data_IF_427496097132
#
_entry.id   IF_427496097132
#
_cell.length_a   1.000
_cell.length_b   1.000
_cell.length_c   1.000
_cell.angle_alpha   90.00
_cell.angle_beta   90.00
_cell.angle_gamma   90.00
#
_symmetry.space_group_name_H-M   'P 1'
#
loop_
_entity.id
_entity.type
_entity.pdbx_description
1 polymer ?
#
# COMPACT_ATOMS: atom_id res chain seq x y z
N UNK A 1 -7.52 49.76 10.21
CA UNK A 1 -6.60 48.62 9.62
C UNK A 1 -6.98 47.59 10.19
N UNK A 2 -7.95 46.93 9.83
CA UNK A 2 -9.07 45.50 10.06
C UNK A 2 -8.00 44.32 10.18
N UNK A 3 -7.70 44.39 11.39
CA UNK A 3 -7.08 42.88 11.93
C UNK A 3 -7.75 41.60 11.04
N UNK A 4 -6.95 40.97 9.69
CA UNK A 4 -7.77 39.73 9.31
C UNK A 4 -7.91 38.38 10.34
N UNK A 5 -9.18 38.24 10.64
CA UNK A 5 -9.10 36.91 11.45
C UNK A 5 -8.49 35.92 10.41
N UNK A 6 -7.54 35.15 11.13
CA UNK A 6 -7.39 33.55 10.58
C UNK A 6 -8.20 32.66 10.88
N UNK A 7 -8.42 31.81 10.22
CA UNK A 7 -9.37 30.50 10.98
C UNK A 7 -9.56 29.86 11.61
N UNK A 8 -10.75 29.67 12.34
CA UNK A 8 -10.09 29.00 14.26
C UNK A 8 -9.31 28.10 14.25
N UNK A 9 -8.35 28.80 14.80
CA UNK A 9 -7.31 27.27 15.70
C UNK A 9 -7.46 26.33 16.28
N UNK A 10 -7.31 25.25 15.56
CA UNK A 10 -7.27 24.21 16.23
C UNK A 10 -6.06 24.01 17.03
N UNK A 11 -6.69 24.19 18.63
CA UNK A 11 -6.08 23.58 19.67
C UNK A 11 -4.65 23.25 19.46
N UNK A 12 -4.70 22.03 19.43
CA UNK A 12 -4.19 20.53 19.22
C UNK A 12 -2.87 21.22 17.95
N UNK A 13 -1.75 21.30 18.26
CA UNK A 13 -0.54 21.16 17.61
C UNK A 13 0.74 20.11 17.48
N UNK A 14 0.15 18.90 18.11
CA UNK A 14 0.65 17.66 17.87
C UNK A 14 0.14 16.74 16.73
N UNK A 15 0.74 16.15 15.48
CA UNK A 15 0.97 15.38 14.72
C UNK A 15 1.30 13.97 14.91
N UNK A 16 1.06 13.17 14.82
CA UNK A 16 1.54 11.25 15.35
C UNK A 16 1.87 10.53 14.15
N UNK A 17 2.77 10.35 14.05
CA UNK A 17 3.23 9.32 12.66
C UNK A 17 3.08 7.95 13.00
N UNK A 18 2.84 6.96 11.94
CA UNK A 18 3.24 5.63 12.12
C UNK A 18 4.95 5.54 11.77
N UNK A 19 5.34 5.06 12.51
CA UNK A 19 7.05 4.55 12.11
C UNK A 19 7.13 3.92 10.90
N UNK A 20 6.21 2.97 10.43
CA UNK A 20 6.04 2.46 9.44
C UNK A 20 5.60 3.08 8.24
N UNK A 21 5.64 4.26 8.15
CA UNK A 21 5.43 5.05 6.83
C UNK A 21 6.66 5.06 5.96
N UNK A 22 6.60 5.32 4.60
CA UNK A 22 7.29 5.56 3.48
C UNK A 22 8.42 6.92 4.38
N UNK A 23 9.95 6.27 4.49
CA UNK A 23 10.47 7.54 4.81
C UNK A 23 10.50 8.63 4.25
N UNK A 24 10.22 8.76 3.12
CA UNK A 24 10.45 10.08 2.36
C UNK A 24 8.66 10.89 2.95
N UNK A 25 8.19 10.06 2.82
CA UNK A 25 6.26 10.74 3.72
C UNK A 25 6.71 11.22 4.96
N UNK A 26 7.51 10.92 5.95
CA UNK A 26 7.78 11.13 7.12
C UNK A 26 8.84 12.81 7.39
N UNK A 27 9.68 12.55 6.06
CA UNK A 27 10.19 13.98 6.12
C UNK A 27 9.68 14.96 5.17
N UNK A 28 8.76 14.29 4.06
CA UNK A 28 8.30 15.44 3.90
C UNK A 28 6.89 16.69 5.12
N UNK A 29 6.11 15.50 5.63
CA UNK A 29 5.61 16.02 6.78
C UNK A 29 6.26 16.59 7.92
N UNK A 30 7.25 16.11 8.23
CA UNK A 30 8.27 16.71 9.23
C UNK A 30 8.49 18.22 9.08
N UNK A 31 8.98 18.56 7.96
CA UNK A 31 9.03 19.71 6.89
C UNK A 31 8.13 20.63 6.77
N UNK A 32 7.19 20.46 6.78
CA UNK A 32 6.32 20.74 6.15
C UNK A 32 5.06 21.23 7.78
N UNK A 33 5.57 20.57 8.83
CA UNK A 33 4.89 20.49 10.66
C UNK A 33 5.59 21.63 10.98
N UNK A 34 6.91 21.83 10.30
CA UNK A 34 7.73 22.52 11.53
C UNK A 34 7.86 23.90 10.83
N UNK A 35 7.25 24.17 9.84
CA UNK A 35 6.82 25.44 9.03
C UNK A 35 5.41 26.07 9.78
N UNK A 36 4.78 25.84 9.76
CA UNK A 36 3.48 25.47 10.79
C UNK A 36 3.76 25.78 12.16
N UNK A 37 4.64 25.37 12.99
CA UNK A 37 4.90 25.45 14.59
C UNK A 37 4.25 24.17 14.78
N UNK A 38 3.60 23.11 13.81
CA UNK A 38 3.46 21.40 14.72
C UNK A 38 4.70 20.98 14.65
N UNK A 39 4.24 19.93 15.55
CA UNK A 39 5.14 18.61 16.53
C UNK A 39 4.90 17.69 15.93
N UNK A 40 6.01 16.91 15.28
CA UNK A 40 5.72 15.41 14.77
C UNK A 40 6.63 14.34 15.94
N UNK A 41 5.49 13.39 16.00
CA UNK A 41 6.15 12.39 17.11
C UNK A 41 6.06 11.12 16.03
N UNK A 42 6.79 10.34 15.71
CA UNK A 42 6.71 9.00 15.12
C UNK A 42 6.87 8.01 16.03
N UNK A 43 5.94 7.11 16.20
CA UNK A 43 5.43 5.71 16.83
C UNK A 43 5.42 4.64 16.75
N UNK A 44 5.04 3.69 17.20
CA UNK A 44 3.65 2.53 17.35
C UNK A 44 2.26 3.24 17.44
N UNK A 45 1.48 3.48 16.25
CA UNK A 45 0.17 4.47 16.85
C UNK A 45 -0.86 3.21 16.62
N UNK A 46 -0.56 2.05 17.07
CA UNK A 46 -1.25 0.57 18.09
C UNK A 46 -1.18 0.51 19.02
N UNK A 47 -0.13 1.54 19.71
CA UNK A 47 -0.16 1.63 21.12
C UNK A 47 -0.12 2.87 21.32
N UNK A 48 -0.18 4.25 20.57
CA UNK A 48 -0.45 5.71 21.39
C UNK A 48 -1.14 5.93 22.00
N UNK A 49 -1.18 6.76 22.69
CA UNK A 49 -2.05 7.19 23.79
C UNK A 49 -2.84 8.60 23.42
N UNK A 50 -4.12 8.52 22.91
CA UNK A 50 -4.71 9.84 22.76
C UNK A 50 -5.33 11.07 23.47
N UNK A 51 -5.23 9.60 25.29
CA UNK A 51 -6.40 10.67 26.28
C UNK A 51 -6.44 11.76 26.54
N UNK A 52 -4.69 12.17 26.24
CA UNK A 52 -4.41 13.99 26.46
C UNK A 52 -4.63 14.80 25.16
N UNK A 53 -5.47 14.36 24.27
CA UNK A 53 -6.06 15.43 23.55
C UNK A 53 -5.85 16.11 22.90
N UNK A 54 -4.31 16.08 22.64
CA UNK A 54 -3.33 17.10 22.13
C UNK A 54 -2.88 16.94 20.79
N UNK A 55 -2.65 15.60 20.44
CA UNK A 55 -2.97 15.33 19.12
C UNK A 55 -3.96 15.50 18.02
N UNK A 56 -3.55 16.39 17.25
CA UNK A 56 -4.29 17.02 16.34
C UNK A 56 -5.36 16.03 14.87
N UNK A 57 -3.89 15.06 14.80
CA UNK A 57 -4.13 13.74 13.74
C UNK A 57 -2.81 12.89 13.79
N UNK A 58 -3.58 11.99 13.15
CA UNK A 58 -2.80 10.94 12.92
C UNK A 58 -2.58 10.10 11.80
N UNK A 59 -1.26 9.29 10.91
CA UNK A 59 -0.95 9.32 10.08
C UNK A 59 -0.66 7.65 10.16
N UNK A 60 -1.36 7.03 9.04
CA UNK A 60 -1.10 5.74 8.93
C UNK A 60 -0.31 5.32 7.53
N UNK A 61 0.53 4.11 7.67
CA UNK A 61 0.32 3.31 5.76
C UNK A 61 -0.37 1.99 5.83
N UNK A 62 -0.70 2.16 4.78
CA UNK A 62 -1.62 0.63 4.39
C UNK A 62 -1.64 0.68 2.77
N UNK A 63 -0.96 -1.06 2.60
CA UNK A 63 -0.25 -1.76 3.91
C UNK A 63 0.92 -0.72 3.71
N UNK A 64 1.17 -1.17 4.95
CA UNK A 64 2.95 -0.38 5.48
C UNK A 64 3.78 -0.47 4.59
N UNK A 65 5.07 0.01 4.90
CA UNK A 65 6.20 0.12 4.36
C UNK A 65 6.63 -0.97 4.28
N UNK A 66 7.29 -1.85 4.83
CA UNK A 66 7.20 -3.04 5.12
C UNK A 66 6.34 -4.49 4.35
N UNK A 67 5.14 -3.85 3.96
CA UNK A 67 4.33 -4.80 3.63
C UNK A 67 3.28 -5.82 4.37
N UNK A 68 3.43 -5.04 5.52
CA UNK A 68 2.80 -5.32 6.18
C UNK A 68 0.78 -5.03 6.45
N UNK A 69 -0.09 -5.93 6.42
CA UNK A 69 -1.59 -5.53 6.47
C UNK A 69 -1.90 -5.44 7.56
N UNK A 70 -2.23 -4.42 8.23
CA UNK A 70 -3.04 -4.22 9.64
C UNK A 70 -4.30 -3.81 9.83
N UNK A 71 -4.84 -4.30 10.58
CA UNK A 71 -6.13 -3.89 11.01
C UNK A 71 -6.05 -2.74 12.44
N UNK A 72 -6.78 -1.45 11.66
CA UNK A 72 -6.63 -0.43 12.45
C UNK A 72 -8.13 0.16 13.11
N UNK A 73 -9.12 -0.58 13.15
CA UNK A 73 -10.63 -0.41 13.48
C UNK A 73 -10.11 -0.05 14.75
N UNK A 74 -9.82 -0.80 15.63
CA UNK A 74 -9.41 -0.43 17.01
C UNK A 74 -8.36 1.04 17.65
N UNK A 75 -7.56 0.78 16.66
CA UNK A 75 -6.71 2.51 16.85
C UNK A 75 -7.70 3.45 16.54
N UNK A 76 -8.29 3.70 15.36
CA UNK A 76 -9.16 4.38 14.68
C UNK A 76 -10.11 4.98 15.98
N UNK A 77 -11.04 3.96 16.52
CA UNK A 77 -11.82 4.34 17.45
C UNK A 77 -11.29 4.65 18.56
N UNK A 78 -10.33 4.44 19.21
CA UNK A 78 -9.65 5.43 20.14
C UNK A 78 -9.07 6.51 19.46
N UNK A 79 -8.68 6.87 18.45
CA UNK A 79 -8.70 8.38 18.28
C UNK A 79 -9.56 8.80 18.27
N UNK A 80 -10.53 8.70 17.48
CA UNK A 80 -12.12 9.45 17.34
C UNK A 80 -12.85 9.77 18.95
N UNK A 81 -12.51 8.90 19.72
CA UNK A 81 -12.76 9.27 21.15
C UNK A 81 -12.33 10.03 21.55
N UNK A 82 -11.39 10.44 21.55
CA UNK A 82 -10.21 11.44 21.81
C UNK A 82 -10.49 12.82 20.82
N UNK A 83 -11.30 12.70 19.98
CA UNK A 83 -11.01 13.94 18.54
C UNK A 83 -10.12 14.00 17.67
N UNK A 84 -9.32 13.17 17.72
CA UNK A 84 -8.08 13.16 16.57
C UNK A 84 -8.35 12.85 15.55
N UNK A 85 -8.20 13.35 14.49
CA UNK A 85 -8.27 12.53 12.87
C UNK A 85 -7.77 11.77 12.53
N UNK A 86 -7.67 10.83 11.87
CA UNK A 86 -7.02 9.79 11.23
C UNK A 86 -7.28 9.68 9.77
N UNK A 87 -5.87 10.36 9.23
CA UNK A 87 -5.12 9.69 7.59
C UNK A 87 -4.97 8.42 7.40
N UNK A 88 -4.93 7.71 6.52
CA UNK A 88 -4.07 6.59 5.67
C UNK A 88 -3.75 7.17 4.24
N UNK A 89 -2.76 7.09 4.28
CA UNK A 89 -1.37 6.89 2.80
C UNK A 89 -1.43 5.21 2.41
N UNK A 90 -2.36 5.14 1.27
CA UNK A 90 -2.63 4.20 0.65
C UNK A 90 -2.01 3.98 -0.90
N UNK A 91 -2.59 2.48 -1.33
CA UNK A 91 -1.86 1.78 -2.33
C UNK A 91 -3.49 1.48 -3.17
N UNK A 92 -3.68 2.30 -4.27
CA UNK A 92 -5.08 2.02 -5.03
C UNK A 92 -5.14 0.97 -5.41
N UNK A 93 -3.87 0.18 -5.71
CA UNK A 93 -3.86 -1.65 -6.16
C UNK A 93 -4.78 -2.50 -5.09
N UNK A 94 -3.88 -1.99 -4.33
CA UNK A 94 -4.21 -3.12 -2.66
C UNK A 94 -6.00 -2.79 -2.45
N UNK A 95 -6.57 -1.15 -2.45
CA UNK A 95 -7.25 -1.29 -2.13
C UNK A 95 -8.78 -2.13 -3.00
N UNK A 96 -8.06 -2.74 -3.99
CA UNK A 96 -9.15 -3.46 -5.02
C UNK A 96 -9.38 -4.73 -4.08
N UNK A 97 -8.36 -5.67 -3.44
CA UNK A 97 -8.27 -6.63 -2.63
C UNK A 97 -8.55 -6.33 -0.97
N UNK A 98 -8.17 -5.33 -0.50
CA UNK A 98 -8.15 -4.63 1.12
C UNK A 98 -9.44 -4.85 1.40
N UNK A 99 -9.72 -4.39 2.62
CA UNK A 99 -11.08 -3.37 3.22
C UNK A 99 -10.21 -2.11 2.93
N UNK A 100 -11.26 -0.83 2.38
CA UNK A 100 -11.22 0.45 2.14
C UNK A 100 -10.80 1.08 3.23
N UNK A 101 -10.28 1.97 3.70
CA UNK A 101 -9.56 2.88 4.97
C UNK A 101 -11.23 3.60 4.97
N UNK A 102 -12.22 3.63 4.38
CA UNK A 102 -13.65 4.26 5.08
C UNK A 102 -14.05 3.10 5.46
N UNK A 103 -14.33 1.79 5.78
CA UNK A 103 -14.57 1.10 6.37
C UNK A 103 -13.99 0.91 7.93
N UNK A 104 -12.38 1.01 7.90
CA UNK A 104 -12.37 1.74 8.72
C UNK A 104 -12.32 2.66 10.07
N UNK A 105 -13.26 3.88 8.98
CA UNK A 105 -14.02 4.83 9.74
C UNK A 105 -12.97 6.19 9.18
N UNK A 106 -11.98 6.12 8.22
CA UNK A 106 -10.79 6.87 7.67
C UNK A 106 -11.49 8.26 8.01
N UNK A 107 -10.84 9.53 8.24
CA UNK A 107 -11.36 10.78 8.26
C UNK A 107 -10.76 11.19 6.60
N UNK A 108 -9.35 10.75 6.44
CA UNK A 108 -8.46 11.10 4.97
C UNK A 108 -8.43 9.72 4.41
N UNK A 109 -7.81 10.23 3.25
CA UNK A 109 -6.92 8.66 2.81
C UNK A 109 -6.49 9.67 1.62
N UNK A 110 -5.09 9.17 1.26
CA UNK A 110 -4.45 9.63 0.83
C UNK A 110 -3.18 8.50 0.12
N UNK A 111 -2.84 9.12 -1.11
CA UNK A 111 -1.46 8.06 -1.97
C UNK A 111 -1.17 8.54 -3.58
N UNK A 112 -0.65 7.82 -4.08
CA UNK A 112 -0.30 7.70 -5.24
C UNK A 112 -1.39 6.69 -5.94
N UNK A 113 -1.26 7.35 -7.41
CA UNK A 113 -1.69 6.99 -8.12
C UNK A 113 -1.16 6.09 -9.43
N UNK A 114 0.04 6.31 -9.37
CA UNK A 114 1.60 5.60 -10.58
C UNK A 114 1.45 4.39 -10.73
N UNK A 115 0.99 3.41 -9.87
CA UNK A 115 0.98 2.01 -10.76
C UNK A 115 -0.25 2.12 -11.20
N UNK A 116 -1.23 2.78 -11.56
CA UNK A 116 -2.42 2.78 -12.42
C UNK A 116 -2.10 3.43 -13.70
N UNK A 117 -0.72 2.72 -14.58
CA UNK A 117 -0.34 2.61 -15.96
C UNK A 117 0.34 3.51 -16.56
N UNK A 118 1.02 4.53 -14.98
CA UNK A 118 1.97 5.62 -15.28
C UNK A 118 3.40 5.13 -15.22
N UNK A 119 4.31 5.39 -16.20
CA UNK A 119 6.19 5.28 -16.08
C UNK A 119 6.92 5.41 -14.53
N UNK A 120 7.61 4.90 -13.84
CA UNK A 120 7.70 4.85 -12.84
C UNK A 120 9.20 6.91 -12.78
N UNK A 121 9.04 6.96 -13.76
CA UNK A 121 9.91 8.23 -13.97
C UNK A 121 10.62 9.37 -13.21
N UNK A 122 11.66 7.77 -12.75
CA UNK A 122 12.77 8.38 -11.67
C UNK A 122 11.99 9.61 -10.24
N UNK A 123 10.90 9.16 -10.16
CA UNK A 123 10.18 10.21 -9.08
C UNK A 123 9.12 10.81 -9.38
N UNK A 124 8.47 11.26 -10.66
CA UNK A 124 7.41 11.27 -10.92
C UNK A 124 7.47 12.21 -12.76
N UNK A 125 6.48 12.73 -13.48
CA UNK A 125 5.32 13.27 -12.63
C UNK A 125 4.28 11.97 -12.47
N UNK A 126 3.57 12.09 -10.68
CA UNK A 126 2.62 11.10 -10.86
C UNK A 126 1.51 11.86 -10.09
N UNK A 127 0.42 11.62 -10.37
CA UNK A 127 -0.86 11.89 -9.71
C UNK A 127 -1.14 11.31 -8.10
N UNK A 128 -0.97 12.30 -6.99
CA UNK A 128 -1.44 12.25 -5.74
C UNK A 128 -2.71 12.60 -5.65
N UNK A 129 -3.79 11.16 -5.18
CA UNK A 129 -5.08 11.34 -4.75
C UNK A 129 -5.17 12.09 -3.12
N UNK A 130 -6.32 12.37 -2.73
CA UNK A 130 -6.80 12.88 -1.94
C UNK A 130 -8.54 12.72 -1.81
N UNK A 131 -9.05 12.12 -0.46
CA UNK A 131 -9.79 11.31 -0.58
C UNK A 131 -10.34 11.82 0.98
N UNK A 132 -11.27 12.52 1.61
CA UNK A 132 -11.43 13.42 3.14
C UNK A 132 -13.43 12.82 3.18
N UNK A 133 -14.07 12.75 4.12
CA UNK A 133 -15.45 12.66 4.69
C UNK A 133 -15.50 14.16 4.24
N UNK A 134 -17.35 13.86 3.99
CA UNK A 134 -18.33 14.82 3.31
C UNK A 134 -17.86 16.22 4.30
N UNK A 135 -17.97 16.27 5.59
CA UNK A 135 -17.66 17.37 6.58
C UNK A 135 -16.27 17.99 6.41
N UNK A 136 -15.38 17.42 6.24
CA UNK A 136 -13.98 17.91 5.73
C UNK A 136 -13.65 18.61 4.20
N UNK A 137 -14.75 18.40 3.18
CA UNK A 137 -14.86 18.75 1.84
C UNK A 137 -14.50 20.65 1.33
N UNK A 138 -14.81 21.01 2.69
CA UNK A 138 -14.38 22.86 2.46
C UNK A 138 -13.30 23.01 2.96
N UNK A 139 -12.53 22.34 3.38
CA UNK A 139 -10.75 22.05 3.93
C UNK A 139 -10.29 21.35 2.91
N UNK A 140 -10.64 20.52 1.94
CA UNK A 140 -9.91 19.60 0.63
C UNK A 140 -8.89 20.76 0.13
N UNK A 141 -7.54 20.27 -0.14
CA UNK A 141 -6.94 20.94 -0.82
C UNK A 141 -7.31 20.84 -2.10
N UNK A 142 -6.69 21.73 -3.48
CA UNK A 142 -6.72 21.45 -4.56
C UNK A 142 -7.86 21.89 -5.27
N UNK A 143 -7.79 21.33 -6.70
CA UNK A 143 -9.37 21.47 -7.33
C UNK A 143 -9.93 20.27 -7.49
N UNK A 144 -11.54 20.49 -7.10
CA UNK A 144 -12.66 19.26 -7.00
C UNK A 144 -13.58 19.50 -8.06
N UNK A 145 -13.96 18.65 -9.01
CA UNK A 145 -15.05 18.08 -9.91
C UNK A 145 -16.20 18.93 -9.89
N UNK A 146 -17.24 19.75 -9.93
CA UNK A 146 -18.36 19.68 -9.27
C UNK A 146 -19.50 19.29 -10.44
N UNK A 147 -20.27 18.38 -10.43
CA UNK A 147 -21.67 18.43 -11.55
C UNK A 147 -22.37 19.71 -11.19
N UNK A 148 -22.30 20.70 -12.54
CA UNK A 148 -23.37 21.46 -12.70
C UNK A 148 -24.70 21.44 -13.57
N UNK A 149 -26.18 21.17 -13.33
CA UNK A 149 -27.08 21.24 -14.35
C UNK A 149 -27.29 23.04 -14.66
N UNK A 150 -27.11 23.16 -16.38
CA UNK A 150 -27.27 24.27 -17.12
C UNK A 150 -28.63 24.31 -17.27
N UNK A 151 -29.31 25.10 -17.84
CA UNK A 151 -31.01 25.06 -18.39
C UNK A 151 -30.90 25.08 -19.49
N UNK A 152 -30.18 24.38 -20.14
CA UNK A 152 -30.05 23.49 -21.49
C UNK A 152 -30.15 21.80 -20.67
N UNK A 153 -30.92 20.90 -20.92
CA UNK A 153 -31.24 19.88 -20.14
C UNK A 153 -30.34 18.75 -20.59
N UNK A 154 -28.88 18.83 -20.47
CA UNK A 154 -27.88 18.57 -20.61
C UNK A 154 -26.81 18.97 -19.86
N UNK A 155 -26.12 17.44 -18.89
CA UNK A 155 -25.13 17.88 -18.00
C UNK A 155 -23.96 18.48 -18.82
N UNK A 156 -23.53 19.87 -18.61
CA UNK A 156 -22.40 20.49 -18.96
C UNK A 156 -21.47 20.35 -17.76
N UNK A 157 -20.58 19.34 -17.70
CA UNK A 157 -19.33 19.07 -16.72
C UNK A 157 -18.15 20.17 -17.25
N UNK A 158 -18.26 21.66 -17.04
CA UNK A 158 -17.20 22.48 -17.01
C UNK A 158 -15.91 21.49 -16.42
N UNK A 159 -14.50 21.84 -17.08
CA UNK A 159 -13.75 21.04 -17.11
C UNK A 159 -13.21 20.11 -15.64
N UNK A 160 -14.45 18.93 -15.43
CA UNK A 160 -13.19 17.52 -15.80
C UNK A 160 -13.96 16.57 -16.66
N UNK A 161 -13.49 16.39 -17.58
CA UNK A 161 -13.95 14.86 -18.40
C UNK A 161 -12.73 13.89 -18.55
N UNK A 162 -12.81 12.88 -17.80
CA UNK A 162 -12.66 11.83 -18.12
C UNK A 162 -11.04 11.37 -18.33
N UNK A 163 -10.48 11.08 -17.02
CA UNK A 163 -9.49 10.55 -16.69
C UNK A 163 -9.98 9.17 -16.12
N UNK A 164 -11.03 8.67 -15.91
CA UNK A 164 -11.59 7.58 -14.95
C UNK A 164 -11.92 6.29 -15.44
N UNK A 165 -12.83 6.72 -16.87
CA UNK A 165 -13.33 5.92 -17.44
C UNK A 165 -12.53 4.72 -18.35
N UNK A 166 -11.59 4.90 -18.78
CA UNK A 166 -10.67 4.31 -19.72
C UNK A 166 -9.67 3.15 -19.07
N UNK A 167 -10.00 3.26 -17.51
CA UNK A 167 -8.75 2.17 -16.66
C UNK A 167 -9.62 1.16 -16.43
N UNK A 168 -10.77 1.75 -16.12
CA UNK A 168 -11.82 0.38 -15.59
C UNK A 168 -11.83 -1.11 -16.06
N UNK A 169 -11.88 -1.14 -17.44
CA UNK A 169 -11.56 -2.92 -17.87
C UNK A 169 -9.80 -2.66 -17.78
N UNK A 170 -8.94 -2.16 -18.13
CA UNK A 170 -7.61 -2.63 -17.46
C UNK A 170 -7.22 -2.99 -15.96
N UNK A 171 -8.66 -2.70 -15.51
CA UNK A 171 -8.46 -2.81 -13.87
C UNK A 171 -8.86 -4.55 -13.71
N UNK A 172 -9.72 -4.84 -14.61
CA UNK A 172 -10.68 -6.24 -14.38
C UNK A 172 -9.63 -7.45 -15.07
N UNK A 173 -8.85 -7.20 -16.07
CA UNK A 173 -7.73 -8.10 -16.27
C UNK A 173 -6.78 -7.93 -15.14
N UNK A 174 -6.05 -7.20 -14.36
CA UNK A 174 -5.23 -7.18 -13.23
C UNK A 174 -5.93 -7.44 -12.29
N UNK A 175 -7.24 -7.67 -12.32
CA UNK A 175 -8.18 -8.12 -10.69
C UNK A 175 -7.96 -9.55 -10.63
N UNK A 176 -7.83 -10.49 -11.99
CA UNK A 176 -7.51 -11.71 -12.06
C UNK A 176 -6.09 -12.39 -11.96
N UNK A 177 -5.25 -11.66 -11.85
CA UNK A 177 -3.89 -11.69 -11.53
C UNK A 177 -3.73 -11.87 -9.97
N UNK A 178 -4.72 -10.82 -8.91
CA UNK A 178 -4.61 -10.17 -7.93
C UNK A 178 -4.68 -10.67 -6.63
N UNK A 179 -4.46 -12.17 -7.17
CA UNK A 179 -3.52 -12.91 -6.03
C UNK A 179 -2.31 -13.58 -6.74
N UNK A 180 -1.16 -13.08 -7.30
CA UNK A 180 -0.27 -13.26 -8.02
C UNK A 180 0.05 -14.65 -8.23
N UNK A 181 0.11 -15.69 -8.12
CA UNK A 181 0.51 -17.05 -7.84
C UNK A 181 2.69 -16.85 -7.92
N UNK A 182 2.79 -16.07 -8.35
CA UNK A 182 4.89 -15.18 -8.29
C UNK A 182 4.55 -15.23 -6.92
N UNK A 183 3.96 -13.99 -5.79
CA UNK A 183 3.47 -13.80 -4.56
C UNK A 183 3.54 -15.02 -3.74
N UNK A 184 2.92 -15.69 -4.25
CA UNK A 184 2.54 -16.72 -3.24
C UNK A 184 3.95 -17.71 -3.23
N UNK A 185 4.40 -17.98 -4.42
CA UNK A 185 5.49 -18.84 -4.76
C UNK A 185 7.02 -18.78 -4.65
N UNK A 186 6.81 -16.82 -4.53
CA UNK A 186 8.02 -16.14 -3.69
C UNK A 186 8.07 -16.65 -1.79
N UNK A 187 6.52 -16.03 -1.28
CA UNK A 187 7.01 -16.34 0.06
C UNK A 187 6.93 -17.77 0.88
N UNK A 188 6.41 -18.59 -0.35
CA UNK A 188 6.89 -20.32 0.31
C UNK A 188 8.14 -20.89 -0.05
N UNK A 189 8.62 -20.35 -1.59
CA UNK A 189 9.71 -20.95 -1.65
C UNK A 189 11.09 -20.54 -0.93
N UNK A 190 10.81 -18.58 -0.86
CA UNK A 190 11.97 -18.32 0.36
C UNK A 190 12.15 -19.33 1.37
N UNK A 191 10.39 -19.60 2.01
CA UNK A 191 10.84 -20.08 3.23
C UNK A 191 11.83 -21.54 3.52
N UNK A 192 11.33 -22.46 2.00
CA UNK A 192 11.42 -23.55 1.73
C UNK A 192 13.14 -23.61 1.66
N UNK A 193 13.87 -22.39 1.18
CA UNK A 193 15.25 -21.61 1.41
C UNK A 193 16.28 -21.60 2.57
N UNK A 194 14.98 -21.87 3.84
CA UNK A 194 15.32 -21.58 5.30
C UNK A 194 15.58 -20.12 5.66
N UNK A 195 14.97 -19.31 4.99
CA UNK A 195 14.55 -17.84 5.36
C UNK A 195 13.51 -17.52 5.85
N UNK A 196 13.74 -16.78 6.64
CA UNK A 196 12.35 -16.33 7.31
C UNK A 196 11.38 -15.22 6.62
N UNK A 197 10.05 -15.42 6.20
CA UNK A 197 8.89 -14.34 5.92
C UNK A 197 8.41 -13.57 7.36
N UNK A 198 8.81 -12.14 7.73
CA UNK A 198 8.30 -11.41 8.70
C UNK A 198 6.82 -11.26 8.43
N UNK A 199 6.19 -10.93 7.46
CA UNK A 199 4.84 -10.42 7.49
C UNK A 199 3.78 -11.70 7.22
N UNK A 200 2.77 -11.27 8.44
CA UNK A 200 1.54 -12.71 8.64
C UNK A 200 0.38 -12.45 7.23
N UNK A 201 0.17 -11.30 6.94
CA UNK A 201 -0.43 -10.88 5.64
C UNK A 201 0.36 -9.56 4.86
N UNK A 202 0.14 -10.10 3.58
CA UNK A 202 0.72 -8.96 2.47
C UNK A 202 0.24 -8.60 1.31
N UNK A 203 0.41 -7.60 0.60
CA UNK A 203 -0.19 -7.29 -0.53
C UNK A 203 0.68 -8.25 -1.52
N UNK A 204 2.06 -6.98 -2.22
CA UNK A 204 2.85 -7.31 -2.88
C UNK A 204 4.29 -7.32 -2.41
N UNK A 205 4.33 -6.25 -1.20
CA UNK A 205 5.77 -6.14 -0.38
C UNK A 205 5.63 -7.76 0.44
N UNK A 206 7.19 -8.04 0.38
CA UNK A 206 7.46 -9.08 1.06
C UNK A 206 8.92 -8.70 2.43
N UNK A 207 9.09 -8.58 3.49
CA UNK A 207 10.05 -8.45 3.93
C UNK A 207 10.49 -9.72 4.52
N UNK A 208 11.85 -9.84 4.55
CA UNK A 208 12.12 -11.47 4.47
C UNK A 208 13.74 -10.91 5.57
N UNK A 209 13.78 -11.76 6.37
CA UNK A 209 15.25 -12.29 7.28
C UNK A 209 15.77 -13.18 6.40
N UNK A 210 17.00 -12.98 5.41
CA UNK A 210 17.31 -14.15 4.92
C UNK A 210 18.43 -15.23 5.17
N UNK A 211 18.44 -16.05 4.85
CA UNK A 211 19.65 -17.38 5.74
C UNK A 211 20.59 -17.13 5.55
N UNK A 212 21.36 -16.26 4.72
CA UNK A 212 22.69 -15.64 4.56
C UNK A 212 22.65 -14.38 4.31
N UNK A 213 24.07 -13.69 4.11
CA UNK A 213 24.12 -12.61 4.57
C UNK A 213 23.52 -11.25 3.33
N UNK A 214 23.50 -10.32 4.14
CA UNK A 214 22.70 -9.45 3.13
C UNK A 214 23.77 -8.95 1.96
N UNK A 215 25.33 -9.16 1.97
CA UNK A 215 25.61 -8.65 1.16
C UNK A 215 25.73 -9.47 -0.06
N UNK A 216 25.55 -10.82 0.46
CA UNK A 216 25.60 -12.18 -0.53
C UNK A 216 24.20 -11.91 -1.62
N UNK A 217 23.42 -12.06 -1.10
CA UNK A 217 21.79 -11.58 -1.46
C UNK A 217 22.06 -10.44 -2.53
N UNK A 218 22.80 -9.15 -2.12
CA UNK A 218 22.49 -8.03 -2.89
C UNK A 218 23.84 -8.80 -4.02
N UNK A 219 24.63 -9.20 -3.45
CA UNK A 219 25.94 -9.83 -4.88
C UNK A 219 25.18 -10.69 -6.23
N UNK A 220 23.81 -11.54 -5.54
CA UNK A 220 23.37 -12.44 -6.34
C UNK A 220 22.27 -11.15 -7.32
N UNK A 221 21.61 -10.44 -6.12
CA UNK A 221 20.50 -9.55 -6.96
C UNK A 221 21.17 -8.72 -8.04
N UNK A 222 22.01 -8.43 -7.92
CA UNK A 222 23.23 -7.85 -9.36
C UNK A 222 23.51 -8.17 -10.23
N UNK A 223 23.68 -9.32 -10.14
CA UNK A 223 23.89 -10.26 -11.43
C UNK A 223 22.52 -10.95 -12.21
N UNK A 224 21.51 -10.90 -11.38
CA UNK A 224 20.08 -10.76 -12.53
C UNK A 224 19.46 -9.43 -12.51
N UNK A 225 20.18 -8.35 -12.37
CA UNK A 225 20.11 -7.00 -12.51
C UNK A 225 18.39 -6.17 -11.49
N UNK A 226 18.22 -7.12 -10.43
CA UNK A 226 16.83 -7.15 -9.93
C UNK A 226 17.77 -6.09 -8.63
N UNK A 227 16.54 -5.04 -8.03
CA UNK A 227 16.88 -4.14 -7.25
C UNK A 227 16.32 -4.74 -5.91
N UNK A 228 16.54 -4.76 -4.62
CA UNK A 228 16.06 -5.03 -3.76
C UNK A 228 16.17 -3.67 -2.44
N UNK A 229 14.96 -3.81 -1.51
CA UNK A 229 15.57 -2.94 -0.75
C UNK A 229 16.09 -3.24 0.23
N UNK A 230 16.79 -3.17 1.13
CA UNK A 230 17.96 -3.37 1.98
C UNK A 230 17.83 -2.31 3.34
N UNK A 231 17.60 -3.45 4.50
CA UNK A 231 17.35 -3.10 5.47
C UNK A 231 18.27 -2.65 6.54
N UNK A 232 18.59 -1.79 7.08
CA UNK A 232 19.60 -1.84 8.30
C UNK A 232 19.96 -2.93 9.19
N UNK A 233 18.66 -3.80 9.42
CA UNK A 233 18.45 -4.98 10.36
C UNK A 233 18.87 -5.93 10.03
N UNK A 234 19.65 -6.20 8.61
CA UNK A 234 19.84 -7.26 7.75
C UNK A 234 18.95 -7.88 6.99
N UNK A 235 17.58 -7.49 7.06
CA UNK A 235 16.18 -7.94 6.51
C UNK A 235 16.40 -7.46 4.96
N UNK A 236 15.28 -7.78 4.51
CA UNK A 236 14.97 -7.67 2.38
C UNK A 236 13.96 -7.47 2.43
N UNK A 237 13.61 -6.33 1.49
CA UNK A 237 12.10 -6.19 0.98
C UNK A 237 12.18 -6.54 -0.22
N UNK A 238 11.00 -7.16 -0.30
CA UNK A 238 10.75 -7.53 -2.36
C UNK A 238 9.65 -7.23 -2.33
N UNK A 239 9.42 -5.83 -3.41
CA UNK A 239 8.05 -5.46 -3.63
C UNK A 239 7.82 -5.93 -5.35
N UNK A 240 6.72 -7.06 -5.61
CA UNK A 240 6.26 -7.12 -7.10
C UNK A 240 4.97 -6.01 -7.42
N UNK A 241 5.44 -6.47 -8.56
CA UNK A 241 4.18 -5.44 -9.77
C UNK A 241 4.07 -6.25 -10.69
N UNK A 242 3.37 -5.36 -11.56
CA UNK A 242 2.54 -6.13 -12.67
C UNK A 242 3.34 -6.65 -13.96
N UNK A 243 4.64 -5.88 -14.03
CA UNK A 243 5.67 -6.47 -14.93
C UNK A 243 6.35 -7.82 -14.39
N UNK A 244 6.16 -8.49 -13.09
CA UNK A 244 6.64 -9.65 -13.16
C UNK A 244 6.48 -10.74 -13.68
N UNK A 245 7.15 -11.39 -14.07
CA UNK A 245 7.27 -12.51 -14.67
C UNK A 245 7.31 -14.15 -14.41
N UNK A 246 7.28 -15.52 -14.73
CA UNK A 246 7.60 -17.01 -14.10
C UNK A 246 9.14 -16.90 -13.58
N UNK A 247 10.00 -16.07 -14.97
CA UNK A 247 11.35 -16.03 -14.69
C UNK A 247 12.25 -15.30 -13.86
N UNK A 248 11.07 -13.99 -13.70
CA UNK A 248 11.83 -13.05 -12.23
C UNK A 248 11.62 -13.88 -11.42
N UNK A 249 10.48 -14.55 -11.17
CA UNK A 249 10.62 -15.45 -9.59
C UNK A 249 11.61 -16.64 -9.55
N UNK A 250 11.82 -17.36 -10.57
CA UNK A 250 13.03 -18.25 -10.61
C UNK A 250 14.54 -17.04 -9.99
N UNK A 251 14.77 -16.11 -10.64
CA UNK A 251 15.66 -15.20 -10.21
C UNK A 251 15.64 -14.87 -8.89
N UNK A 252 14.44 -14.38 -7.92
CA UNK A 252 14.54 -14.44 -6.86
C UNK A 252 14.78 -15.63 -5.89
N UNK A 253 14.39 -16.54 -6.50
CA UNK A 253 14.72 -17.89 -5.54
C UNK A 253 15.32 -18.01 -5.21
N UNK A 254 16.89 -18.28 -6.59
CA UNK A 254 17.74 -18.29 -6.96
C UNK A 254 18.71 -17.33 -6.01
N UNK A 255 18.58 -16.20 -6.00
CA UNK A 255 18.99 -15.05 -5.24
C UNK A 255 18.89 -15.44 -3.69
N UNK A 256 17.93 -15.82 -3.14
CA UNK A 256 17.45 -16.14 -1.97
C UNK A 256 17.62 -17.95 -1.61
N UNK A 257 18.85 -18.56 -2.42
CA UNK A 257 18.92 -19.74 -1.92
C UNK A 257 18.59 -21.04 -2.65
N UNK A 258 17.89 -21.09 -3.63
CA UNK A 258 16.81 -21.76 -3.96
C UNK A 258 18.45 -22.53 -4.87
N UNK A 259 18.46 -23.93 -4.37
CA UNK A 259 19.28 -25.06 -5.18
C UNK A 259 18.49 -25.81 -6.57
N UNK A 260 17.53 -25.69 -6.66
CA UNK A 260 16.65 -25.79 -7.46
C UNK A 260 15.75 -25.13 -9.18
N UNK A 261 16.84 -25.14 -10.04
CA UNK A 261 16.19 -24.55 -11.53
C UNK A 261 14.71 -25.38 -11.10
N UNK A 262 13.45 -24.90 -12.01
CA UNK A 262 11.90 -25.10 -12.05
C UNK A 262 12.39 -26.65 -13.46
N UNK A 263 13.11 -27.38 -13.20
CA UNK A 263 13.73 -28.47 -14.48
C UNK A 263 14.69 -29.43 -13.82
N UNK A 264 14.03 -30.23 -13.08
CA UNK A 264 14.70 -31.88 -12.63
C UNK A 264 13.52 -32.39 -12.08
N UNK A 265 12.90 -33.15 -13.71
CA UNK A 265 11.96 -34.38 -13.22
C UNK A 265 12.28 -35.26 -12.95
N UNK A 266 12.16 -35.85 -11.86
CA UNK A 266 12.69 -36.81 -10.34
C UNK A 266 11.63 -37.32 -10.26
N UNK A 267 11.64 -38.60 -10.63
CA UNK A 267 10.54 -39.82 -10.14
C UNK A 267 10.33 -40.19 -8.90
N UNK A 268 9.11 -39.87 -8.31
CA UNK A 268 9.12 -40.62 -7.02
C UNK A 268 8.73 -40.22 -5.89
N UNK A 269 8.19 -39.14 -5.40
CA UNK A 269 6.55 -39.30 -4.18
C UNK A 269 6.06 -38.26 -4.10
N UNK A 270 4.55 -38.48 -3.82
CA UNK A 270 3.78 -37.77 -3.67
C UNK A 270 3.82 -36.09 -3.39
N UNK A 271 4.51 -35.43 -4.26
CA UNK A 271 4.67 -33.80 -4.04
C UNK A 271 3.96 -32.74 -5.34
N UNK A 272 2.81 -32.26 -4.58
CA UNK A 272 2.07 -31.66 -6.07
C UNK A 272 2.67 -30.99 -6.56
N UNK A 273 2.91 -30.81 -7.87
CA UNK A 273 3.51 -30.42 -9.06
C UNK A 273 3.18 -28.80 -9.27
N UNK A 274 3.63 -27.70 -9.66
CA UNK A 274 3.21 -26.41 -9.91
C UNK A 274 2.20 -26.08 -10.90
N UNK A 275 2.04 -27.22 -11.98
CA UNK A 275 0.59 -27.41 -12.42
C UNK A 275 -0.35 -27.30 -11.64
N UNK A 276 -0.51 -28.46 -10.73
CA UNK A 276 -1.49 -29.21 -10.10
C UNK A 276 -1.69 -28.04 -9.16
N UNK A 277 -1.00 -26.88 -8.26
CA UNK A 277 -0.94 -26.06 -7.12
C UNK A 277 -1.88 -24.84 -8.42
N UNK A 278 -1.23 -24.67 -9.66
CA UNK A 278 -2.19 -23.42 -10.55
C UNK A 278 -3.42 -23.55 -10.08
N UNK A 279 -4.02 -25.13 -10.54
CA UNK A 279 -5.65 -25.27 -10.10
C UNK A 279 -6.04 -25.16 -9.23
N UNK A 280 -5.70 -25.63 -8.23
CA UNK A 280 -6.01 -25.67 -6.83
C UNK A 280 -6.60 -23.93 -6.52
N UNK A 281 -5.57 -23.07 -6.72
CA UNK A 281 -5.51 -21.68 -6.65
C UNK A 281 -6.23 -20.49 -7.31
N UNK A 282 -6.41 -21.26 -8.69
CA UNK A 282 -7.44 -20.72 -9.43
C UNK A 282 -9.26 -21.41 -9.01
N UNK A 283 -8.71 -22.54 -8.11
CA UNK A 283 -10.78 -22.63 -7.45
C UNK A 283 -10.89 -21.87 -6.52
N UNK A 284 -9.98 -21.86 -5.77
CA UNK A 284 -10.22 -21.10 -4.06
C UNK A 284 -10.03 -19.44 -4.33
N UNK A 285 -9.96 -18.73 -5.54
CA UNK A 285 -10.24 -17.73 -6.08
C UNK A 285 -11.86 -17.26 -6.84
N UNK A 286 -12.08 -18.52 -7.52
CA UNK A 286 -13.41 -18.56 -7.90
C UNK A 286 -14.66 -19.03 -6.93
N UNK A 287 -14.15 -19.71 -5.99
CA UNK A 287 -15.16 -19.99 -4.51
C UNK A 287 -15.56 -18.56 -3.99
N UNK A 288 -14.27 -17.47 -3.62
CA UNK A 288 -14.86 -16.16 -3.08
C UNK A 288 -15.46 -15.46 -3.90
N UNK A 289 -14.68 -15.07 -5.16
CA UNK A 289 -15.57 -14.09 -6.26
C UNK A 289 -17.45 -14.93 -6.53
N UNK A 290 -17.81 -15.66 -6.70
CA UNK A 290 -19.04 -16.32 -6.49
C UNK A 290 -19.60 -15.59 -5.09
N UNK A 291 -19.36 -15.49 -3.94
CA UNK A 291 -19.93 -14.55 -2.77
C UNK A 291 -20.21 -12.97 -3.24
N UNK A 292 -19.20 -12.45 -4.12
CA UNK A 292 -19.83 -11.58 -4.32
C UNK A 292 -20.62 -10.82 -5.64
N UNK A 293 -21.25 -11.79 -6.28
CA UNK A 293 -21.90 -11.88 -6.98
C UNK A 293 -23.20 -12.09 -6.77
N UNK A 294 -23.66 -12.32 -5.28
CA UNK A 294 -25.12 -12.36 -4.54
C UNK A 294 -25.20 -11.70 -3.56
N UNK A 295 -24.52 -10.56 -2.76
CA UNK A 295 -24.78 -9.47 -2.28
C UNK A 295 -25.04 -7.86 -3.04
#
# INVERSE_FOLDING_TARGET
>A
MSEGGVLGQNKRRKLFLSHLLHPQTVSVVQTRADSQGLTVEVGDVLRADFSSRDVAGVLVQYPDTEGTVTDFSVMVEHAHENGTLVCFATDLLALTVLRPPSEFDADVAVGSSQRFGVPLGYGGPHAGFFACRQSLVRLMPGRMIGVTSSSWQSPIAGVCKNVVLTYVTVFYTILTDFYNPNQWFVHTGVRECGNTVNNAMFFDTVKISPSMDQGEIQHRARQKQINLRLFLDGTVGVSLDETVSEQDVEDLLWIFGSRSSLSEEGSGEEGGTAQGYYIEVASFARASICALRHS
#
